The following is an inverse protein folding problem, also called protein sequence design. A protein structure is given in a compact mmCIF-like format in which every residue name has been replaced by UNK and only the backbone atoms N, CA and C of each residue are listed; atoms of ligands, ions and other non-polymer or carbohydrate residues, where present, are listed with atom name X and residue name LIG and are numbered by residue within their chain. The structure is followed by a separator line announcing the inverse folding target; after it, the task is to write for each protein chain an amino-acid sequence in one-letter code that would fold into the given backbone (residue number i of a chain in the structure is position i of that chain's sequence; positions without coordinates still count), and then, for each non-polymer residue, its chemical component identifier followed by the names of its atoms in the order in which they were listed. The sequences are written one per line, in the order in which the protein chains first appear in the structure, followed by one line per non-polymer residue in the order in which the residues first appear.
data_IF_824271383751
#
_entry.id   IF_824271383751
#
_cell.length_a   1.000
_cell.length_b   1.000
_cell.length_c   1.000
_cell.angle_alpha   90.00
_cell.angle_beta   90.00
_cell.angle_gamma   90.00
#
_symmetry.space_group_name_H-M   'P 1'
#
loop_
_entity.id
_entity.type
_entity.pdbx_description
1 polymer ?
2 polymer ?
3 non-polymer ?
4 water ?
#
# COMPACT_ATOMS: atom_id res chain seq x y z
N UNK A 5 17.20 24.41 -18.64
CA UNK A 5 18.11 23.44 -17.96
C UNK A 5 17.75 21.99 -18.26
N UNK A 6 18.77 21.15 -18.19
CA UNK A 6 18.62 19.73 -18.36
C UNK A 6 18.50 19.02 -17.00
N UNK A 7 18.07 17.79 -17.06
CA UNK A 7 17.80 17.03 -15.87
C UNK A 7 19.06 16.61 -15.16
N UNK A 8 20.11 16.34 -15.93
CA UNK A 8 21.38 15.90 -15.38
C UNK A 8 22.42 16.96 -15.60
N UNK A 9 23.42 17.03 -14.72
CA UNK A 9 24.57 17.87 -15.04
C UNK A 9 25.51 17.12 -15.99
N UNK A 10 26.64 17.73 -16.38
CA UNK A 10 27.62 17.07 -17.26
C UNK A 10 28.03 15.73 -16.66
N UNK A 11 28.31 14.74 -17.49
CA UNK A 11 28.83 13.49 -16.96
C UNK A 11 30.19 13.80 -16.30
N UNK A 12 30.46 13.21 -15.14
CA UNK A 12 31.75 13.41 -14.47
C UNK A 12 32.74 12.57 -15.24
N UNK A 13 33.99 12.99 -15.24
CA UNK A 13 34.91 12.65 -16.31
C UNK A 13 35.13 11.18 -16.62
N UNK A 14 35.22 10.28 -15.65
CA UNK A 14 35.30 8.85 -16.02
C UNK A 14 34.02 8.33 -16.80
N UNK A 15 32.89 9.01 -16.67
CA UNK A 15 31.64 8.66 -17.35
C UNK A 15 31.49 9.29 -18.74
N UNK A 16 32.22 10.36 -19.02
CA UNK A 16 32.14 11.11 -20.29
C UNK A 16 32.04 10.28 -21.52
N UNK A 17 32.82 9.22 -21.57
CA UNK A 17 32.92 8.48 -22.77
C UNK A 17 32.02 7.29 -22.73
N UNK A 18 31.17 7.20 -21.73
CA UNK A 18 30.29 6.05 -21.64
C UNK A 18 28.93 6.38 -22.14
N UNK A 19 28.27 5.37 -22.67
CA UNK A 19 26.82 5.45 -22.90
C UNK A 19 26.05 5.60 -21.57
N UNK A 20 25.03 6.44 -21.61
CA UNK A 20 24.16 6.70 -20.47
C UNK A 20 22.94 5.82 -20.51
N UNK A 21 22.82 4.90 -19.57
CA UNK A 21 21.65 4.04 -19.52
C UNK A 21 20.67 4.50 -18.46
N UNK A 22 19.45 4.81 -18.91
CA UNK A 22 18.34 5.16 -18.05
C UNK A 22 17.63 3.88 -17.67
N UNK A 23 17.47 3.63 -16.38
CA UNK A 23 16.91 2.36 -15.89
C UNK A 23 15.70 2.59 -14.99
N UNK A 24 14.63 1.87 -15.27
CA UNK A 24 13.38 1.98 -14.56
C UNK A 24 13.46 1.13 -13.29
N UNK A 25 12.65 1.48 -12.30
CA UNK A 25 12.57 0.74 -11.06
C UNK A 25 11.47 -0.36 -11.01
N UNK A 26 10.21 0.05 -10.92
CA UNK A 26 9.10 -0.91 -10.67
C UNK A 26 8.74 -1.82 -11.84
N UNK A 27 8.56 -3.09 -11.58
CA UNK A 27 8.37 -4.08 -12.60
C UNK A 27 9.59 -4.34 -13.52
N UNK A 28 10.65 -3.52 -13.39
CA UNK A 28 11.91 -3.70 -14.12
C UNK A 28 13.00 -4.33 -13.22
N UNK A 29 13.35 -3.68 -12.12
CA UNK A 29 14.33 -4.17 -11.13
C UNK A 29 13.73 -4.74 -9.82
N UNK A 30 12.54 -4.28 -9.44
CA UNK A 30 11.86 -4.78 -8.24
C UNK A 30 10.37 -4.87 -8.54
N UNK A 31 9.59 -5.48 -7.64
CA UNK A 31 8.14 -5.25 -7.66
C UNK A 31 7.72 -5.09 -6.23
N UNK A 32 6.94 -4.05 -6.02
CA UNK A 32 6.47 -3.63 -4.73
C UNK A 32 4.94 -3.63 -4.63
N UNK A 33 4.41 -3.68 -3.41
CA UNK A 33 3.01 -3.72 -3.15
C UNK A 33 2.77 -3.33 -1.69
N UNK A 34 1.53 -2.85 -1.37
CA UNK A 34 1.07 -2.62 0.03
C UNK A 34 0.49 -3.86 0.74
N UNK A 35 0.28 -4.90 -0.02
CA UNK A 35 -0.23 -6.19 0.44
C UNK A 35 0.90 -6.86 1.17
N UNK A 36 0.77 -7.08 2.47
CA UNK A 36 1.82 -7.82 3.16
C UNK A 36 2.18 -9.16 2.50
N UNK A 37 3.48 -9.48 2.58
CA UNK A 37 4.09 -10.69 2.05
C UNK A 37 5.20 -11.09 3.10
N UNK A 38 5.58 -12.35 3.19
CA UNK A 38 6.60 -12.73 4.16
C UNK A 38 8.06 -12.58 3.69
N UNK A 39 8.29 -12.77 2.41
CA UNK A 39 9.63 -12.82 1.84
C UNK A 39 10.05 -11.51 1.17
N UNK A 40 9.53 -10.38 1.59
CA UNK A 40 9.98 -9.12 1.03
C UNK A 40 11.45 -8.92 1.27
N UNK A 41 12.19 -8.50 0.26
CA UNK A 41 13.59 -8.11 0.47
C UNK A 41 13.74 -6.80 1.26
N UNK A 42 12.88 -5.82 0.95
CA UNK A 42 12.84 -4.57 1.70
C UNK A 42 11.44 -4.27 2.16
N UNK A 43 11.31 -3.62 3.31
CA UNK A 43 10.09 -3.00 3.68
C UNK A 43 10.39 -1.52 3.92
N UNK A 44 9.60 -0.66 3.31
CA UNK A 44 9.83 0.77 3.31
C UNK A 44 8.64 1.50 3.93
N UNK A 45 8.87 2.37 4.93
CA UNK A 45 7.71 3.16 5.35
C UNK A 45 7.48 4.40 4.49
N UNK A 46 6.25 4.58 4.06
CA UNK A 46 5.87 5.71 3.21
C UNK A 46 4.64 6.44 3.83
N UNK A 47 4.82 7.74 4.09
CA UNK A 47 3.81 8.59 4.67
C UNK A 47 2.97 9.24 3.58
N UNK A 48 1.67 8.97 3.63
CA UNK A 48 0.66 9.53 2.72
C UNK A 48 -0.49 10.21 3.52
N UNK A 49 -0.56 11.54 3.44
CA UNK A 49 -1.48 12.36 4.26
C UNK A 49 -1.40 11.96 5.73
N UNK A 50 -0.23 12.04 6.34
CA UNK A 50 -0.09 11.77 7.77
C UNK A 50 -0.11 10.32 8.25
N UNK A 51 -0.56 9.40 7.40
CA UNK A 51 -0.46 7.98 7.68
C UNK A 51 0.81 7.28 7.09
N UNK A 52 1.48 6.49 7.93
CA UNK A 52 2.61 5.72 7.48
C UNK A 52 2.20 4.32 7.00
N UNK A 53 2.37 4.06 5.70
CA UNK A 53 2.04 2.75 5.13
C UNK A 53 3.30 2.02 4.92
N UNK A 54 3.18 0.72 4.83
CA UNK A 54 4.32 -0.13 4.58
C UNK A 54 4.33 -0.64 3.18
N UNK A 55 5.46 -0.46 2.50
CA UNK A 55 5.61 -0.99 1.18
C UNK A 55 6.57 -2.16 1.18
N UNK A 56 6.10 -3.29 0.67
CA UNK A 56 6.88 -4.53 0.58
C UNK A 56 7.50 -4.64 -0.80
N UNK A 57 8.82 -4.80 -0.86
CA UNK A 57 9.55 -4.81 -2.10
C UNK A 57 10.32 -6.10 -2.30
N UNK A 58 10.15 -6.71 -3.46
CA UNK A 58 10.87 -7.89 -3.85
C UNK A 58 11.87 -7.51 -4.94
N UNK A 59 13.04 -8.10 -4.90
CA UNK A 59 14.10 -7.91 -5.87
C UNK A 59 13.91 -8.88 -7.03
N UNK A 60 13.99 -8.39 -8.25
CA UNK A 60 14.07 -9.28 -9.38
C UNK A 60 15.36 -10.12 -9.28
N UNK A 61 15.34 -11.38 -9.74
CA UNK A 61 16.57 -12.18 -9.68
C UNK A 61 17.69 -11.64 -10.54
N UNK A 62 18.92 -11.82 -10.06
CA UNK A 62 20.11 -11.34 -10.71
C UNK A 62 20.20 -9.81 -10.76
N UNK A 63 19.29 -9.12 -10.08
CA UNK A 63 19.37 -7.65 -10.01
C UNK A 63 20.74 -7.14 -9.49
N UNK A 64 21.30 -7.81 -8.48
CA UNK A 64 22.60 -7.39 -7.93
C UNK A 64 23.77 -7.57 -8.90
N UNK A 65 23.85 -8.73 -9.53
CA UNK A 65 24.81 -9.03 -10.62
C UNK A 65 24.63 -7.94 -11.69
N UNK A 66 23.37 -7.62 -11.98
CA UNK A 66 23.07 -6.81 -13.13
C UNK A 66 23.50 -5.42 -12.87
N UNK A 67 23.08 -4.86 -11.75
CA UNK A 67 23.48 -3.48 -11.47
C UNK A 67 24.97 -3.28 -11.32
N UNK A 68 25.66 -4.23 -10.67
CA UNK A 68 27.11 -4.06 -10.43
C UNK A 68 27.86 -3.90 -11.74
N UNK A 69 27.52 -4.76 -12.69
CA UNK A 69 28.08 -4.78 -14.05
C UNK A 69 27.68 -3.60 -14.94
N UNK A 70 26.42 -3.22 -14.92
CA UNK A 70 25.98 -2.06 -15.69
C UNK A 70 26.65 -0.82 -15.18
N UNK A 71 26.88 -0.80 -13.87
CA UNK A 71 27.50 0.33 -13.21
C UNK A 71 28.91 0.51 -13.71
N UNK A 72 29.59 -0.60 -14.05
CA UNK A 72 30.96 -0.56 -14.65
C UNK A 72 30.91 -0.10 -16.09
N UNK A 73 29.93 -0.58 -16.85
CA UNK A 73 29.85 -0.30 -18.30
C UNK A 73 29.23 1.03 -18.73
N UNK A 74 28.33 1.56 -17.95
CA UNK A 74 27.60 2.72 -18.35
C UNK A 74 27.54 3.75 -17.26
N UNK A 75 27.13 4.96 -17.64
CA UNK A 75 26.67 5.98 -16.71
C UNK A 75 25.19 5.69 -16.40
N UNK A 76 24.91 4.94 -15.34
CA UNK A 76 23.58 4.45 -15.12
C UNK A 76 22.80 5.55 -14.43
N UNK A 77 21.53 5.71 -14.79
CA UNK A 77 20.66 6.74 -14.18
C UNK A 77 19.32 6.12 -13.86
N UNK A 78 18.85 6.29 -12.62
CA UNK A 78 17.51 5.80 -12.26
C UNK A 78 16.48 6.82 -12.72
N UNK A 79 15.44 6.36 -13.42
CA UNK A 79 14.39 7.28 -13.92
C UNK A 79 13.07 6.56 -13.70
N UNK A 80 12.23 7.08 -12.85
CA UNK A 80 11.05 6.32 -12.46
C UNK A 80 9.89 7.29 -12.40
N UNK A 81 8.68 6.79 -12.70
CA UNK A 81 7.44 7.57 -12.52
C UNK A 81 6.87 7.58 -11.09
N UNK A 82 7.62 7.00 -10.15
CA UNK A 82 7.17 6.81 -8.80
C UNK A 82 7.74 8.00 -8.06
N UNK A 83 7.19 8.26 -6.88
CA UNK A 83 7.62 9.36 -6.11
C UNK A 83 8.87 8.97 -5.35
N UNK A 84 9.66 9.96 -5.04
CA UNK A 84 10.93 9.82 -4.34
C UNK A 84 10.73 9.19 -2.94
N UNK A 85 9.66 9.57 -2.25
CA UNK A 85 9.43 9.03 -0.92
C UNK A 85 9.35 7.51 -0.92
N UNK A 86 9.05 6.93 -2.09
CA UNK A 86 9.16 5.50 -2.33
C UNK A 86 10.47 5.12 -2.97
N UNK A 87 10.77 5.73 -4.11
CA UNK A 87 11.87 5.25 -4.96
C UNK A 87 13.24 5.45 -4.38
N UNK A 88 13.42 6.58 -3.71
CA UNK A 88 14.71 6.96 -3.16
C UNK A 88 15.19 6.02 -2.05
N UNK A 89 14.34 5.66 -1.09
CA UNK A 89 14.78 4.66 -0.18
C UNK A 89 15.10 3.32 -0.82
N UNK A 90 14.32 2.94 -1.83
CA UNK A 90 14.50 1.63 -2.40
C UNK A 90 15.84 1.64 -3.13
N UNK A 91 16.15 2.74 -3.79
CA UNK A 91 17.41 2.78 -4.52
C UNK A 91 18.54 2.77 -3.49
N UNK A 92 18.36 3.44 -2.36
CA UNK A 92 19.35 3.42 -1.29
C UNK A 92 19.66 2.00 -0.93
N UNK A 93 18.63 1.19 -0.77
CA UNK A 93 18.84 -0.20 -0.28
C UNK A 93 19.27 -1.16 -1.37
N UNK A 94 18.80 -0.91 -2.58
CA UNK A 94 19.10 -1.78 -3.70
C UNK A 94 20.53 -1.61 -4.23
N UNK A 95 20.97 -0.36 -4.31
CA UNK A 95 22.18 0.02 -5.05
C UNK A 95 23.43 0.01 -4.18
N UNK A 96 23.85 -1.18 -3.79
CA UNK A 96 25.05 -1.33 -2.96
C UNK A 96 26.28 -0.76 -3.64
N UNK A 97 26.36 -0.78 -4.97
CA UNK A 97 27.65 -0.49 -5.66
C UNK A 97 27.70 0.84 -6.22
N UNK A 98 26.73 1.66 -5.91
CA UNK A 98 26.73 3.00 -6.46
C UNK A 98 26.60 3.01 -7.98
N UNK A 99 25.93 2.05 -8.59
CA UNK A 99 25.77 2.18 -10.05
C UNK A 99 25.03 3.45 -10.46
N UNK A 100 24.10 3.94 -9.65
CA UNK A 100 23.27 5.03 -10.14
C UNK A 100 23.95 6.36 -9.95
N UNK A 101 24.34 7.04 -11.03
CA UNK A 101 24.95 8.35 -10.90
C UNK A 101 23.91 9.42 -10.59
N UNK A 102 22.66 9.18 -10.95
CA UNK A 102 21.62 10.12 -10.64
C UNK A 102 20.30 9.39 -10.56
N UNK A 103 19.31 10.08 -10.03
CA UNK A 103 17.97 9.52 -9.81
C UNK A 103 17.00 10.56 -10.18
N UNK A 104 16.03 10.17 -11.00
CA UNK A 104 14.97 11.06 -11.42
C UNK A 104 13.61 10.42 -11.12
N UNK A 105 12.68 11.22 -10.70
CA UNK A 105 11.44 10.67 -10.21
C UNK A 105 10.28 11.24 -10.99
N UNK A 106 9.07 11.05 -10.47
CA UNK A 106 7.90 11.48 -11.17
C UNK A 106 7.92 12.94 -11.67
N UNK A 107 8.42 13.88 -10.91
CA UNK A 107 8.32 15.26 -11.36
C UNK A 107 9.25 15.51 -12.56
N UNK A 108 10.22 14.61 -12.81
CA UNK A 108 11.11 14.75 -13.96
C UNK A 108 10.55 14.08 -15.22
N UNK A 109 9.52 13.28 -15.04
CA UNK A 109 8.82 12.75 -16.19
C UNK A 109 7.97 13.84 -16.84
N UNK A 110 7.49 13.60 -18.07
CA UNK A 110 6.54 14.54 -18.71
C UNK A 110 5.17 13.89 -18.72
N UNK A 111 4.18 14.53 -18.13
CA UNK A 111 2.80 14.00 -18.20
C UNK A 111 2.17 14.30 -19.56
N UNK A 112 1.85 13.24 -20.31
CA UNK A 112 1.41 13.38 -21.69
C UNK A 112 0.45 12.23 -22.09
N UNK A 113 -0.77 12.64 -22.50
CA UNK A 113 -1.87 11.72 -22.85
C UNK A 113 -2.12 10.72 -21.76
N UNK A 114 -2.29 11.24 -20.56
CA UNK A 114 -2.51 10.39 -19.38
C UNK A 114 -1.33 9.55 -18.87
N UNK A 115 -0.20 9.58 -19.57
CA UNK A 115 0.97 8.80 -19.19
C UNK A 115 2.17 9.64 -18.79
N UNK A 116 2.98 9.13 -17.87
CA UNK A 116 4.20 9.80 -17.43
C UNK A 116 5.30 9.30 -18.32
N UNK A 117 5.81 10.16 -19.21
CA UNK A 117 6.80 9.73 -20.18
C UNK A 117 8.17 10.11 -19.74
N UNK A 118 9.10 9.19 -19.94
CA UNK A 118 10.53 9.50 -19.80
C UNK A 118 11.07 10.15 -21.09
N UNK A 119 11.02 11.46 -21.12
CA UNK A 119 11.52 12.25 -22.22
C UNK A 119 13.08 12.33 -22.21
N UNK A 120 13.68 11.38 -22.90
CA UNK A 120 15.16 11.24 -22.93
C UNK A 120 15.83 12.52 -23.43
N UNK A 121 15.13 13.32 -24.20
CA UNK A 121 15.70 14.60 -24.66
C UNK A 121 16.07 15.48 -23.52
N UNK A 122 15.42 15.30 -22.36
CA UNK A 122 15.64 16.24 -21.27
C UNK A 122 16.88 15.92 -20.39
N UNK A 123 17.51 14.76 -20.60
CA UNK A 123 18.71 14.38 -19.86
C UNK A 123 19.81 15.37 -20.16
N UNK A 124 20.08 15.58 -21.44
CA UNK A 124 21.21 16.42 -21.82
C UNK A 124 22.39 15.51 -22.16
N UNK A 125 22.10 14.50 -22.94
CA UNK A 125 23.09 13.61 -23.48
C UNK A 125 22.77 13.39 -24.98
N UNK A 126 23.75 12.89 -25.70
CA UNK A 126 23.61 12.62 -27.09
C UNK A 126 22.82 11.33 -27.19
N UNK A 127 21.68 11.37 -27.88
CA UNK A 127 20.83 10.21 -27.90
C UNK A 127 21.36 9.04 -28.67
N UNK A 128 22.36 9.29 -29.52
CA UNK A 128 23.11 8.18 -30.10
C UNK A 128 23.83 7.36 -29.02
N UNK A 129 24.13 8.04 -27.89
CA UNK A 129 24.76 7.42 -26.67
C UNK A 129 23.84 7.50 -25.42
N UNK A 130 22.55 7.15 -25.63
CA UNK A 130 21.57 6.85 -24.59
C UNK A 130 20.76 5.55 -24.81
N UNK A 131 20.56 4.81 -23.75
CA UNK A 131 19.64 3.71 -23.76
C UNK A 131 18.57 3.89 -22.66
N UNK A 132 17.39 3.30 -22.84
CA UNK A 132 16.45 3.20 -21.75
C UNK A 132 16.04 1.77 -21.61
N UNK A 133 16.03 1.30 -20.37
CA UNK A 133 15.57 -0.02 -20.03
C UNK A 133 14.31 0.14 -19.20
N UNK A 134 13.15 -0.17 -19.79
CA UNK A 134 11.89 0.06 -19.12
C UNK A 134 10.89 -0.98 -19.56
N UNK A 135 10.14 -1.56 -18.62
CA UNK A 135 9.17 -2.61 -18.91
C UNK A 135 7.89 -2.10 -19.61
N UNK A 136 7.71 -0.80 -19.63
CA UNK A 136 6.47 -0.26 -20.15
C UNK A 136 6.78 0.63 -21.33
N UNK A 137 6.45 0.15 -22.56
CA UNK A 137 6.73 0.90 -23.78
C UNK A 137 6.08 2.28 -23.81
N UNK A 138 5.00 2.49 -23.05
CA UNK A 138 4.48 3.84 -22.89
C UNK A 138 5.51 4.83 -22.29
N UNK A 139 6.55 4.35 -21.62
CA UNK A 139 7.41 5.25 -20.91
C UNK A 139 8.38 5.93 -21.82
N UNK A 140 8.65 5.31 -22.95
CA UNK A 140 9.58 5.87 -23.95
C UNK A 140 8.99 6.24 -25.33
N UNK A 141 7.70 6.59 -25.38
CA UNK A 141 7.06 6.89 -26.67
C UNK A 141 7.78 7.92 -27.49
N UNK A 142 8.38 8.93 -26.88
CA UNK A 142 9.16 9.89 -27.65
C UNK A 142 10.49 9.38 -28.25
N UNK A 143 10.87 8.12 -27.97
CA UNK A 143 12.21 7.58 -28.27
C UNK A 143 12.25 6.08 -28.30
N UNK A 144 11.39 5.45 -29.11
CA UNK A 144 11.25 4.00 -29.02
C UNK A 144 12.45 3.26 -29.59
N UNK A 145 13.29 3.98 -30.34
CA UNK A 145 14.48 3.41 -30.93
C UNK A 145 15.66 3.43 -29.97
N UNK A 146 15.54 4.13 -28.83
CA UNK A 146 16.57 4.09 -27.78
C UNK A 146 16.40 2.96 -26.77
N UNK A 147 15.41 2.08 -26.97
CA UNK A 147 14.98 1.16 -25.94
C UNK A 147 15.47 -0.29 -26.07
N UNK A 148 15.73 -0.89 -24.92
CA UNK A 148 15.93 -2.30 -24.81
C UNK A 148 14.70 -2.77 -24.02
N UNK A 149 13.74 -3.38 -24.69
CA UNK A 149 12.56 -3.72 -23.93
C UNK A 149 12.86 -4.82 -22.93
N UNK A 150 12.10 -4.86 -21.84
CA UNK A 150 12.28 -5.92 -20.89
C UNK A 150 10.90 -6.28 -20.32
N UNK A 151 10.66 -7.55 -20.10
CA UNK A 151 9.36 -7.99 -19.64
C UNK A 151 9.07 -7.45 -18.24
N UNK A 152 7.81 -7.21 -17.94
CA UNK A 152 7.37 -6.84 -16.62
C UNK A 152 7.56 -7.98 -15.65
N UNK A 153 8.12 -7.68 -14.47
CA UNK A 153 8.38 -8.71 -13.45
C UNK A 153 7.55 -8.40 -12.19
N UNK A 154 7.01 -9.43 -11.57
CA UNK A 154 6.19 -9.25 -10.40
C UNK A 154 6.66 -10.12 -9.27
N UNK A 155 6.70 -11.43 -9.48
CA UNK A 155 7.21 -12.36 -8.46
C UNK A 155 7.91 -13.65 -8.96
N UNK A 156 8.05 -13.85 -10.28
CA UNK A 156 8.60 -15.10 -10.77
C UNK A 156 10.03 -15.30 -10.31
N UNK A 157 10.23 -16.11 -9.26
CA UNK A 157 11.60 -16.34 -8.80
C UNK A 157 12.44 -17.15 -9.80
N UNK A 158 11.87 -17.54 -10.94
CA UNK A 158 12.61 -18.17 -12.02
C UNK A 158 13.12 -17.23 -13.06
N UNK A 159 12.72 -15.96 -12.98
CA UNK A 159 13.08 -14.97 -14.01
C UNK A 159 14.59 -14.97 -14.17
N UNK A 160 15.06 -14.90 -15.42
CA UNK A 160 16.49 -14.84 -15.69
C UNK A 160 16.83 -13.73 -16.65
N UNK A 161 15.89 -12.83 -16.81
CA UNK A 161 15.95 -11.90 -17.89
C UNK A 161 17.03 -10.83 -17.71
N UNK A 162 17.27 -10.41 -16.48
CA UNK A 162 18.35 -9.46 -16.31
C UNK A 162 19.73 -10.14 -16.54
N UNK A 163 19.82 -11.40 -16.24
CA UNK A 163 21.06 -12.13 -16.45
C UNK A 163 21.29 -12.19 -17.93
N UNK A 164 20.25 -12.62 -18.63
CA UNK A 164 20.36 -12.98 -20.03
C UNK A 164 20.50 -11.75 -20.85
N UNK A 165 20.26 -10.57 -20.27
CA UNK A 165 20.44 -9.33 -21.02
C UNK A 165 21.86 -8.81 -20.97
N UNK A 166 22.65 -9.29 -20.04
CA UNK A 166 23.97 -8.70 -19.90
C UNK A 166 24.87 -8.85 -21.17
N UNK A 167 24.79 -9.99 -21.87
CA UNK A 167 25.68 -10.07 -23.01
C UNK A 167 25.35 -9.01 -24.04
N UNK A 168 24.07 -8.81 -24.33
CA UNK A 168 23.68 -7.77 -25.25
C UNK A 168 24.21 -6.39 -24.87
N UNK A 169 24.14 -6.10 -23.57
CA UNK A 169 24.56 -4.78 -23.05
C UNK A 169 26.06 -4.66 -23.14
N UNK A 170 26.77 -5.75 -22.93
CA UNK A 170 28.22 -5.66 -23.02
C UNK A 170 28.56 -5.19 -24.42
N UNK A 171 27.90 -5.76 -25.41
CA UNK A 171 28.22 -5.47 -26.77
C UNK A 171 27.66 -4.15 -27.22
N UNK A 172 26.59 -3.69 -26.62
CA UNK A 172 26.20 -2.29 -26.85
C UNK A 172 27.20 -1.31 -26.27
N UNK A 173 27.85 -1.70 -25.18
CA UNK A 173 28.66 -0.75 -24.42
C UNK A 173 29.83 -0.22 -25.24
N UNK A 174 30.19 -1.02 -26.27
CA UNK A 174 31.34 -0.76 -27.12
C UNK A 174 31.02 0.19 -28.26
N UNK A 175 29.80 0.16 -28.79
CA UNK A 175 29.48 0.86 -30.04
C UNK A 175 29.43 2.37 -29.92
N UNK A 176 29.54 3.02 -31.05
CA UNK A 176 29.58 4.50 -31.14
C UNK A 176 28.20 5.10 -31.12
N UNK A 177 27.26 4.37 -31.73
CA UNK A 177 25.92 4.89 -32.01
C UNK A 177 24.90 3.79 -31.76
N UNK A 178 24.07 3.94 -30.72
CA UNK A 178 23.20 2.84 -30.32
C UNK A 178 22.21 2.49 -31.43
N UNK A 179 21.84 3.50 -32.21
CA UNK A 179 20.94 3.30 -33.37
C UNK A 179 21.56 2.34 -34.44
N UNK A 180 22.88 2.34 -34.58
CA UNK A 180 23.54 1.37 -35.45
C UNK A 180 23.07 -0.05 -35.15
N UNK A 181 22.49 -0.29 -33.97
CA UNK A 181 21.94 -1.61 -33.60
C UNK A 181 20.43 -1.65 -33.45
N UNK A 182 19.80 -0.61 -32.92
CA UNK A 182 18.33 -0.61 -32.70
C UNK A 182 17.52 0.08 -33.84
N UNK A 183 18.18 1.03 -34.53
CA UNK A 183 17.82 1.65 -35.81
C UNK A 183 16.67 2.65 -35.76
N UNK B 5 -25.29 1.92 -6.31
CA UNK B 5 -24.60 2.49 -5.11
C UNK B 5 -23.91 1.44 -4.20
N UNK B 6 -22.61 1.63 -3.97
CA UNK B 6 -21.88 0.80 -3.04
C UNK B 6 -21.61 1.67 -1.82
N UNK B 7 -21.40 1.05 -0.66
CA UNK B 7 -21.19 1.82 0.55
C UNK B 7 -19.85 2.51 0.62
N UNK B 8 -18.84 1.98 -0.08
CA UNK B 8 -17.48 2.55 -0.07
C UNK B 8 -17.11 3.13 -1.44
N UNK B 9 -16.36 4.26 -1.43
CA UNK B 9 -15.64 4.66 -2.66
C UNK B 9 -14.65 3.59 -3.15
N UNK B 10 -14.07 3.77 -4.32
CA UNK B 10 -13.02 2.88 -4.79
C UNK B 10 -11.87 2.94 -3.79
N UNK B 11 -11.22 1.82 -3.51
CA UNK B 11 -10.07 1.86 -2.61
C UNK B 11 -9.00 2.76 -3.20
N UNK B 12 -8.39 3.53 -2.32
CA UNK B 12 -7.21 4.27 -2.62
C UNK B 12 -6.07 3.39 -3.01
N UNK B 13 -5.09 3.98 -3.65
CA UNK B 13 -4.06 3.19 -4.23
C UNK B 13 -3.29 2.46 -3.14
N UNK B 14 -3.11 3.09 -2.01
CA UNK B 14 -2.35 2.43 -0.98
C UNK B 14 -3.09 1.35 -0.25
N UNK B 15 -4.40 1.27 -0.44
CA UNK B 15 -5.25 0.23 0.19
C UNK B 15 -5.71 -0.85 -0.77
N UNK B 16 -5.59 -0.56 -2.05
CA UNK B 16 -6.29 -1.32 -3.04
C UNK B 16 -5.91 -2.80 -3.07
N UNK B 17 -4.69 -3.12 -2.77
CA UNK B 17 -4.29 -4.51 -2.85
C UNK B 17 -4.49 -5.22 -1.57
N UNK B 18 -4.86 -4.47 -0.51
CA UNK B 18 -5.15 -5.07 0.79
C UNK B 18 -6.57 -5.68 0.97
N UNK B 19 -6.62 -6.64 1.89
CA UNK B 19 -7.91 -7.13 2.41
C UNK B 19 -8.60 -6.00 3.14
N UNK B 20 -9.90 -5.89 2.89
CA UNK B 20 -10.75 -4.92 3.55
C UNK B 20 -11.32 -5.55 4.81
N UNK B 21 -11.08 -4.98 5.98
CA UNK B 21 -11.64 -5.52 7.21
C UNK B 21 -12.59 -4.50 7.82
N UNK B 22 -13.77 -4.99 8.05
CA UNK B 22 -14.83 -4.23 8.61
C UNK B 22 -14.83 -4.49 10.13
N UNK B 23 -14.76 -3.42 10.93
CA UNK B 23 -14.58 -3.57 12.37
C UNK B 23 -15.66 -2.90 13.17
N UNK B 24 -16.29 -3.61 14.08
CA UNK B 24 -17.37 -3.11 14.94
C UNK B 24 -16.80 -2.29 16.07
N UNK B 25 -17.64 -1.45 16.66
CA UNK B 25 -17.20 -0.58 17.74
C UNK B 25 -17.61 -1.12 19.11
N UNK B 26 -18.92 -1.10 19.38
CA UNK B 26 -19.41 -1.37 20.73
C UNK B 26 -19.31 -2.82 21.10
N UNK B 27 -18.77 -3.04 22.27
CA UNK B 27 -18.47 -4.37 22.77
C UNK B 27 -17.42 -5.08 21.94
N UNK B 28 -16.83 -4.44 20.96
CA UNK B 28 -15.73 -5.05 20.19
C UNK B 28 -14.43 -4.35 20.57
N UNK B 29 -14.39 -3.03 20.34
CA UNK B 29 -13.22 -2.16 20.68
C UNK B 29 -13.34 -1.33 21.94
N UNK B 30 -14.58 -0.96 22.29
CA UNK B 30 -14.85 -0.16 23.48
C UNK B 30 -16.14 -0.66 24.11
N UNK B 31 -16.49 -0.14 25.28
CA UNK B 31 -17.81 -0.29 25.87
C UNK B 31 -18.19 1.03 26.58
N UNK B 32 -19.35 1.51 26.23
CA UNK B 32 -19.87 2.79 26.56
C UNK B 32 -21.15 2.62 27.39
N UNK B 33 -21.37 3.52 28.37
CA UNK B 33 -22.67 3.63 29.06
C UNK B 33 -22.97 5.06 29.45
N UNK B 34 -24.25 5.25 29.61
CA UNK B 34 -24.85 6.41 30.20
C UNK B 34 -24.72 6.41 31.73
N UNK B 35 -24.57 5.25 32.33
CA UNK B 35 -24.22 5.13 33.74
C UNK B 35 -22.83 5.67 34.00
N UNK B 36 -22.64 6.54 35.01
CA UNK B 36 -21.33 7.12 35.29
C UNK B 36 -20.25 6.08 35.60
N UNK B 37 -19.10 6.24 34.97
CA UNK B 37 -17.99 5.36 35.20
C UNK B 37 -16.83 6.21 35.74
N UNK B 38 -16.27 5.77 36.85
CA UNK B 38 -15.07 6.38 37.38
C UNK B 38 -13.84 6.02 36.55
N UNK B 39 -12.89 6.93 36.44
CA UNK B 39 -11.72 6.64 35.64
C UNK B 39 -12.00 6.15 34.20
N UNK B 40 -12.97 6.75 33.49
CA UNK B 40 -13.26 6.37 32.08
C UNK B 40 -12.12 6.70 31.12
N UNK B 41 -11.98 6.03 29.97
CA UNK B 41 -10.94 6.53 29.03
C UNK B 41 -11.32 7.83 28.36
N UNK B 42 -12.59 7.99 28.01
CA UNK B 42 -13.10 9.29 27.60
C UNK B 42 -14.60 9.41 27.72
N UNK B 43 -15.07 10.64 27.64
CA UNK B 43 -16.43 10.96 27.94
C UNK B 43 -16.94 11.82 26.80
N UNK B 44 -18.09 11.46 26.23
CA UNK B 44 -18.58 12.14 25.03
C UNK B 44 -19.94 12.73 25.30
N UNK B 45 -20.11 14.05 25.14
CA UNK B 45 -21.47 14.59 25.33
C UNK B 45 -22.36 14.25 24.15
N UNK B 46 -23.49 13.58 24.35
CA UNK B 46 -24.42 13.26 23.24
C UNK B 46 -25.81 13.94 23.40
N UNK B 47 -26.27 14.67 22.37
CA UNK B 47 -27.58 15.37 22.37
C UNK B 47 -28.67 14.36 22.09
N UNK B 48 -29.65 14.32 22.98
CA UNK B 48 -30.79 13.41 22.79
C UNK B 48 -32.09 14.15 23.08
N UNK B 49 -32.85 14.36 21.99
CA UNK B 49 -34.07 15.12 22.02
C UNK B 49 -33.74 16.39 22.72
N UNK B 50 -32.73 17.11 22.24
CA UNK B 50 -32.35 18.39 22.82
C UNK B 50 -31.72 18.41 24.22
N UNK B 51 -31.52 17.27 24.87
CA UNK B 51 -30.81 17.26 26.17
C UNK B 51 -29.43 16.60 26.04
N UNK B 52 -28.37 17.25 26.50
CA UNK B 52 -27.02 16.62 26.46
C UNK B 52 -26.88 15.61 27.61
N UNK B 53 -26.50 14.37 27.29
CA UNK B 53 -26.15 13.38 28.32
C UNK B 53 -24.66 12.91 28.15
N UNK B 54 -23.97 12.63 29.24
CA UNK B 54 -22.58 12.19 29.12
C UNK B 54 -22.52 10.69 28.90
N UNK B 55 -21.70 10.28 27.92
CA UNK B 55 -21.49 8.85 27.59
C UNK B 55 -20.09 8.45 27.99
N UNK B 56 -20.04 7.49 28.89
CA UNK B 56 -18.81 7.05 29.52
C UNK B 56 -18.21 5.88 28.76
N UNK B 57 -17.02 6.07 28.20
CA UNK B 57 -16.40 5.11 27.30
C UNK B 57 -15.18 4.43 27.90
N UNK B 58 -15.20 3.12 28.01
CA UNK B 58 -14.00 2.33 28.33
C UNK B 58 -13.40 1.67 27.07
N UNK B 59 -12.06 1.76 26.87
CA UNK B 59 -11.34 1.10 25.78
C UNK B 59 -10.98 -0.30 26.12
N UNK B 60 -11.28 -1.27 25.26
CA UNK B 60 -10.84 -2.63 25.53
C UNK B 60 -9.28 -2.72 25.57
N UNK B 61 -8.69 -3.49 26.50
CA UNK B 61 -7.25 -3.61 26.60
C UNK B 61 -6.60 -4.01 25.28
N UNK B 62 -5.43 -3.44 24.97
CA UNK B 62 -4.66 -3.74 23.78
C UNK B 62 -5.28 -3.12 22.56
N UNK B 63 -6.26 -2.26 22.70
CA UNK B 63 -6.96 -1.78 21.46
C UNK B 63 -6.08 -0.85 20.60
N UNK B 64 -5.16 -0.16 21.21
CA UNK B 64 -4.26 0.68 20.46
C UNK B 64 -3.25 -0.17 19.72
N UNK B 65 -2.64 -1.12 20.40
CA UNK B 65 -1.78 -2.20 19.82
C UNK B 65 -2.54 -2.66 18.56
N UNK B 66 -3.81 -2.93 18.77
CA UNK B 66 -4.63 -3.57 17.76
C UNK B 66 -4.95 -2.72 16.56
N UNK B 67 -5.54 -1.54 16.74
CA UNK B 67 -5.84 -0.69 15.60
C UNK B 67 -4.64 -0.22 14.87
N UNK B 68 -3.54 0.07 15.58
CA UNK B 68 -2.33 0.51 14.89
C UNK B 68 -1.85 -0.55 13.91
N UNK B 69 -1.88 -1.81 14.32
CA UNK B 69 -1.39 -2.89 13.46
C UNK B 69 -2.41 -3.23 12.34
N UNK B 70 -3.68 -3.27 12.71
CA UNK B 70 -4.69 -3.57 11.73
C UNK B 70 -4.67 -2.48 10.66
N UNK B 71 -4.40 -1.23 11.03
CA UNK B 71 -4.36 -0.16 10.02
C UNK B 71 -3.27 -0.36 8.97
N UNK B 72 -2.17 -1.01 9.38
CA UNK B 72 -1.11 -1.35 8.45
C UNK B 72 -1.48 -2.51 7.53
N UNK B 73 -2.11 -3.50 8.13
CA UNK B 73 -2.29 -4.81 7.51
C UNK B 73 -3.43 -4.82 6.53
N UNK B 74 -4.41 -3.94 6.76
CA UNK B 74 -5.63 -3.93 6.01
C UNK B 74 -6.11 -2.52 5.58
N UNK B 75 -7.08 -2.46 4.66
CA UNK B 75 -7.98 -1.35 4.50
C UNK B 75 -9.08 -1.52 5.60
N UNK B 76 -8.97 -0.81 6.72
CA UNK B 76 -9.94 -0.93 7.81
C UNK B 76 -11.10 0.05 7.61
N UNK B 77 -12.31 -0.47 7.90
CA UNK B 77 -13.53 0.28 7.87
C UNK B 77 -14.27 0.08 9.15
N UNK B 78 -14.65 1.18 9.77
CA UNK B 78 -15.52 1.11 10.93
C UNK B 78 -16.95 0.90 10.47
N UNK B 79 -17.64 -0.07 11.07
CA UNK B 79 -19.02 -0.40 10.66
C UNK B 79 -19.79 -0.71 11.96
N UNK B 80 -20.51 0.29 12.43
CA UNK B 80 -21.25 0.21 13.68
C UNK B 80 -22.74 0.44 13.44
N UNK B 81 -23.55 -0.17 14.30
CA UNK B 81 -25.00 0.02 14.31
C UNK B 81 -25.40 1.21 15.18
N UNK B 82 -24.41 1.93 15.69
CA UNK B 82 -24.71 3.06 16.54
C UNK B 82 -24.76 4.27 15.62
N UNK B 83 -25.06 5.41 16.18
CA UNK B 83 -25.28 6.62 15.37
C UNK B 83 -24.02 7.39 15.36
N UNK B 84 -23.77 8.10 14.26
CA UNK B 84 -22.59 8.93 14.09
C UNK B 84 -22.32 9.95 15.20
N UNK B 85 -23.37 10.53 15.72
CA UNK B 85 -23.20 11.59 16.71
C UNK B 85 -22.50 11.02 17.96
N UNK B 86 -22.69 9.73 18.25
CA UNK B 86 -21.89 9.03 19.26
C UNK B 86 -20.62 8.46 18.62
N UNK B 87 -20.74 7.73 17.52
CA UNK B 87 -19.57 6.97 16.99
C UNK B 87 -18.40 7.85 16.45
N UNK B 88 -18.71 8.93 15.74
CA UNK B 88 -17.66 9.80 15.18
C UNK B 88 -16.69 10.34 16.21
N UNK B 89 -17.22 10.94 17.29
CA UNK B 89 -16.33 11.44 18.34
C UNK B 89 -15.55 10.34 19.03
N UNK B 90 -16.18 9.19 19.27
CA UNK B 90 -15.44 8.05 19.85
C UNK B 90 -14.31 7.62 18.91
N UNK B 91 -14.62 7.34 17.67
CA UNK B 91 -13.56 7.08 16.69
C UNK B 91 -12.48 8.14 16.56
N UNK B 92 -12.85 9.44 16.58
CA UNK B 92 -11.86 10.53 16.40
C UNK B 92 -10.87 10.37 17.54
N UNK B 93 -11.36 10.10 18.74
CA UNK B 93 -10.46 9.91 19.87
C UNK B 93 -9.69 8.61 19.89
N UNK B 94 -10.32 7.52 19.47
CA UNK B 94 -9.65 6.21 19.43
C UNK B 94 -8.57 6.06 18.41
N UNK B 95 -8.84 6.53 17.21
CA UNK B 95 -8.01 6.22 16.05
C UNK B 95 -6.90 7.21 15.81
N UNK B 96 -5.87 7.07 16.61
CA UNK B 96 -4.68 7.92 16.50
C UNK B 96 -3.89 7.79 15.22
N UNK B 97 -4.12 6.76 14.43
CA UNK B 97 -3.24 6.41 13.31
C UNK B 97 -3.89 6.43 12.01
N UNK B 98 -5.18 6.80 11.98
CA UNK B 98 -5.96 6.84 10.75
C UNK B 98 -6.11 5.46 10.18
N UNK B 99 -6.20 4.48 11.04
CA UNK B 99 -6.58 3.15 10.59
C UNK B 99 -7.94 3.11 9.82
N UNK B 100 -8.95 3.83 10.32
CA UNK B 100 -10.25 3.72 9.73
C UNK B 100 -10.22 4.55 8.51
N UNK B 101 -10.27 3.90 7.36
CA UNK B 101 -10.30 4.60 6.06
C UNK B 101 -11.72 5.06 5.76
N UNK B 102 -12.74 4.47 6.37
CA UNK B 102 -14.12 4.99 6.25
C UNK B 102 -14.87 4.63 7.49
N UNK B 103 -15.98 5.30 7.72
CA UNK B 103 -16.85 5.00 8.84
C UNK B 103 -18.28 4.86 8.32
N UNK B 104 -18.91 3.73 8.69
CA UNK B 104 -20.29 3.42 8.32
C UNK B 104 -21.14 3.18 9.60
N UNK B 105 -22.31 3.79 9.64
CA UNK B 105 -23.07 3.84 10.86
C UNK B 105 -24.39 3.10 10.71
N UNK B 106 -25.32 3.28 11.64
CA UNK B 106 -26.55 2.52 11.65
C UNK B 106 -27.33 2.52 10.32
N UNK B 107 -27.49 3.68 9.71
CA UNK B 107 -28.18 3.80 8.42
C UNK B 107 -27.54 3.01 7.31
N UNK B 108 -26.25 2.68 7.43
CA UNK B 108 -25.64 1.78 6.44
C UNK B 108 -25.92 0.27 6.72
N UNK B 109 -26.52 -0.04 7.87
CA UNK B 109 -26.80 -1.42 8.23
C UNK B 109 -28.12 -1.77 7.60
N UNK B 110 -28.46 -3.05 7.62
CA UNK B 110 -29.75 -3.56 7.15
C UNK B 110 -30.51 -4.14 8.35
N UNK B 111 -31.72 -3.67 8.59
CA UNK B 111 -32.49 -4.11 9.74
C UNK B 111 -33.21 -5.35 9.28
N UNK B 112 -32.79 -6.51 9.76
CA UNK B 112 -33.36 -7.79 9.34
C UNK B 112 -33.74 -8.65 10.55
N UNK B 113 -35.04 -8.88 10.68
CA UNK B 113 -35.59 -9.71 11.74
C UNK B 113 -35.13 -9.27 13.14
N UNK B 114 -35.20 -7.97 13.33
CA UNK B 114 -34.88 -7.36 14.61
C UNK B 114 -33.43 -7.08 14.91
N UNK B 115 -32.53 -7.40 13.97
CA UNK B 115 -31.11 -7.18 14.10
C UNK B 115 -30.52 -6.25 13.04
N UNK B 116 -29.44 -5.57 13.40
CA UNK B 116 -28.78 -4.68 12.49
C UNK B 116 -27.65 -5.45 11.84
N UNK B 117 -27.85 -5.77 10.57
CA UNK B 117 -26.94 -6.62 9.82
C UNK B 117 -26.08 -5.78 8.90
N UNK B 118 -24.80 -6.16 8.88
CA UNK B 118 -23.76 -5.52 8.08
C UNK B 118 -23.65 -6.38 6.82
N UNK B 119 -24.30 -5.97 5.75
CA UNK B 119 -24.37 -6.78 4.53
C UNK B 119 -23.14 -6.48 3.70
N UNK B 120 -22.21 -7.44 3.73
CA UNK B 120 -20.89 -7.21 3.18
C UNK B 120 -20.96 -6.96 1.69
N UNK B 121 -21.99 -7.50 1.08
CA UNK B 121 -22.22 -7.29 -0.36
C UNK B 121 -22.42 -5.87 -0.81
N UNK B 122 -22.85 -4.99 0.06
CA UNK B 122 -23.03 -3.58 -0.26
C UNK B 122 -21.72 -2.76 -0.23
N UNK B 123 -20.61 -3.35 0.23
CA UNK B 123 -19.40 -2.56 0.42
C UNK B 123 -18.83 -2.14 -0.90
N UNK B 124 -18.85 -3.04 -1.86
CA UNK B 124 -18.10 -2.84 -3.11
C UNK B 124 -16.65 -3.34 -3.11
N UNK B 125 -16.43 -4.44 -2.44
CA UNK B 125 -15.13 -5.07 -2.41
C UNK B 125 -15.36 -6.53 -2.72
N UNK B 126 -14.42 -7.15 -3.40
CA UNK B 126 -14.51 -8.58 -3.64
C UNK B 126 -14.59 -9.28 -2.30
N UNK B 127 -15.62 -10.07 -2.08
CA UNK B 127 -15.81 -10.77 -0.80
C UNK B 127 -14.77 -11.81 -0.44
N UNK B 128 -13.96 -12.22 -1.41
CA UNK B 128 -12.82 -13.11 -1.11
C UNK B 128 -11.71 -12.38 -0.38
N UNK B 129 -11.75 -11.05 -0.47
CA UNK B 129 -10.85 -10.21 0.24
C UNK B 129 -11.58 -9.22 1.20
N UNK B 130 -12.52 -9.74 1.99
CA UNK B 130 -13.22 -8.94 3.02
C UNK B 130 -13.36 -9.80 4.26
N UNK B 131 -13.13 -9.18 5.42
CA UNK B 131 -13.36 -9.82 6.70
C UNK B 131 -14.26 -8.92 7.56
N UNK B 132 -14.95 -9.45 8.55
CA UNK B 132 -15.70 -8.64 9.49
C UNK B 132 -15.33 -9.14 10.86
N UNK B 133 -14.95 -8.20 11.73
CA UNK B 133 -14.68 -8.44 13.13
C UNK B 133 -15.83 -7.79 13.94
N UNK B 134 -16.66 -8.60 14.58
CA UNK B 134 -17.82 -8.08 15.29
C UNK B 134 -18.11 -9.08 16.37
N UNK B 135 -18.56 -8.57 17.52
CA UNK B 135 -18.86 -9.44 18.65
C UNK B 135 -20.26 -10.02 18.53
N UNK B 136 -21.06 -9.62 17.55
CA UNK B 136 -22.43 -10.17 17.48
C UNK B 136 -22.67 -10.99 16.24
N UNK B 137 -22.82 -12.33 16.38
CA UNK B 137 -23.00 -13.18 15.17
C UNK B 137 -24.17 -12.74 14.26
N UNK B 138 -25.19 -12.16 14.87
CA UNK B 138 -26.28 -11.56 14.15
C UNK B 138 -25.80 -10.57 13.08
N UNK B 139 -24.77 -9.77 13.36
CA UNK B 139 -24.28 -8.76 12.40
C UNK B 139 -23.79 -9.32 11.10
N UNK B 140 -23.30 -10.56 11.11
CA UNK B 140 -22.77 -11.16 9.90
C UNK B 140 -23.48 -12.42 9.42
N UNK B 141 -24.75 -12.49 9.77
CA UNK B 141 -25.61 -13.62 9.42
C UNK B 141 -25.61 -13.87 7.95
N UNK B 142 -25.56 -12.85 7.10
CA UNK B 142 -25.40 -13.06 5.66
C UNK B 142 -24.00 -13.47 5.17
N UNK B 143 -22.96 -13.38 6.00
CA UNK B 143 -21.59 -13.68 5.57
C UNK B 143 -20.83 -14.42 6.64
N UNK B 144 -21.38 -15.55 7.07
CA UNK B 144 -20.80 -16.21 8.21
C UNK B 144 -19.35 -16.60 7.94
N UNK B 145 -19.01 -16.84 6.69
CA UNK B 145 -17.68 -17.33 6.33
C UNK B 145 -16.66 -16.23 6.02
N UNK B 146 -17.08 -14.95 6.19
CA UNK B 146 -16.16 -13.82 6.25
C UNK B 146 -15.80 -13.33 7.65
N UNK B 147 -16.31 -14.00 8.68
CA UNK B 147 -16.25 -13.48 10.05
C UNK B 147 -15.10 -13.98 10.88
N UNK B 148 -14.57 -13.10 11.71
CA UNK B 148 -13.61 -13.49 12.75
C UNK B 148 -14.35 -13.11 14.05
N UNK B 149 -14.83 -14.12 14.79
CA UNK B 149 -15.59 -13.80 15.99
C UNK B 149 -14.72 -13.24 17.10
N UNK B 150 -15.34 -12.51 18.01
CA UNK B 150 -14.65 -11.98 19.13
C UNK B 150 -15.70 -11.88 20.22
N UNK B 151 -15.32 -12.08 21.46
CA UNK B 151 -16.32 -12.08 22.50
C UNK B 151 -16.71 -10.63 22.88
N UNK B 152 -17.91 -10.43 23.35
CA UNK B 152 -18.32 -9.13 23.85
C UNK B 152 -17.54 -8.74 25.06
N UNK B 153 -17.15 -7.46 25.06
CA UNK B 153 -16.35 -6.92 26.13
C UNK B 153 -17.03 -5.73 26.75
N UNK B 154 -17.05 -5.66 28.07
CA UNK B 154 -17.76 -4.59 28.84
C UNK B 154 -16.76 -3.90 29.73
N UNK B 155 -16.12 -4.61 30.63
CA UNK B 155 -15.17 -3.98 31.53
C UNK B 155 -14.09 -4.85 32.14
N UNK B 156 -13.85 -6.06 31.63
CA UNK B 156 -12.80 -6.93 32.17
C UNK B 156 -11.43 -6.47 31.71
N UNK B 157 -10.61 -6.00 32.64
CA UNK B 157 -9.36 -5.41 32.28
C UNK B 157 -8.26 -6.43 32.10
N UNK B 158 -8.55 -7.71 32.34
CA UNK B 158 -7.67 -8.84 32.01
C UNK B 158 -7.84 -9.36 30.58
N UNK B 159 -8.85 -8.86 29.86
CA UNK B 159 -9.14 -9.34 28.52
C UNK B 159 -7.89 -9.22 27.63
N UNK B 160 -7.58 -10.26 26.88
CA UNK B 160 -6.46 -10.21 25.94
C UNK B 160 -6.89 -10.56 24.50
N UNK B 161 -8.17 -10.58 24.25
CA UNK B 161 -8.69 -11.14 23.06
C UNK B 161 -8.18 -10.44 21.78
N UNK B 162 -8.06 -9.13 21.79
CA UNK B 162 -7.57 -8.43 20.66
C UNK B 162 -6.07 -8.67 20.43
N UNK B 163 -5.30 -8.70 21.52
CA UNK B 163 -3.94 -9.17 21.52
C UNK B 163 -3.83 -10.56 20.87
N UNK B 164 -4.69 -11.48 21.26
CA UNK B 164 -4.60 -12.84 20.83
C UNK B 164 -5.06 -13.05 19.40
N UNK B 165 -5.91 -12.15 18.90
CA UNK B 165 -6.38 -12.24 17.52
C UNK B 165 -5.35 -11.81 16.52
N UNK B 166 -4.44 -10.94 16.90
CA UNK B 166 -3.49 -10.41 15.93
C UNK B 166 -2.69 -11.40 15.08
N UNK B 167 -2.17 -12.49 15.65
CA UNK B 167 -1.37 -13.33 14.73
C UNK B 167 -2.28 -14.02 13.74
N UNK B 168 -3.55 -14.19 14.06
CA UNK B 168 -4.44 -14.75 13.06
C UNK B 168 -4.68 -13.76 11.94
N UNK B 169 -4.87 -12.50 12.31
CA UNK B 169 -4.96 -11.47 11.29
C UNK B 169 -3.69 -11.29 10.50
N UNK B 170 -2.55 -11.48 11.12
CA UNK B 170 -1.30 -11.36 10.39
C UNK B 170 -1.35 -12.37 9.30
N UNK B 171 -1.81 -13.56 9.65
CA UNK B 171 -1.96 -14.62 8.63
C UNK B 171 -2.98 -14.24 7.56
N UNK B 172 -4.15 -13.82 8.01
CA UNK B 172 -5.19 -13.46 7.05
C UNK B 172 -4.79 -12.32 6.13
N UNK B 173 -3.95 -11.40 6.59
CA UNK B 173 -3.63 -10.23 5.78
C UNK B 173 -2.89 -10.59 4.55
N UNK B 174 -2.22 -11.73 4.60
CA UNK B 174 -1.33 -12.20 3.53
C UNK B 174 -1.90 -13.19 2.50
N UNK B 175 -3.11 -13.71 2.71
CA UNK B 175 -3.72 -14.64 1.73
C UNK B 175 -4.45 -13.94 0.59
N UNK B 176 -4.62 -14.65 -0.51
CA UNK B 176 -5.33 -14.14 -1.67
C UNK B 176 -6.83 -14.21 -1.53
N UNK B 177 -7.30 -15.24 -0.82
CA UNK B 177 -8.73 -15.56 -0.65
C UNK B 177 -8.99 -15.96 0.80
N UNK B 178 -9.70 -15.11 1.52
CA UNK B 178 -9.94 -15.43 2.92
C UNK B 178 -10.76 -16.71 3.07
N UNK B 179 -11.51 -17.07 2.06
CA UNK B 179 -12.31 -18.31 2.20
C UNK B 179 -11.40 -19.55 2.25
N UNK B 180 -10.19 -19.44 1.72
CA UNK B 180 -9.29 -20.57 1.82
C UNK B 180 -8.90 -20.87 3.24
N UNK B 181 -9.12 -19.92 4.16
CA UNK B 181 -8.88 -20.16 5.58
C UNK B 181 -10.14 -20.37 6.42
N UNK B 182 -11.17 -19.58 6.16
CA UNK B 182 -12.39 -19.64 6.93
C UNK B 182 -13.45 -20.57 6.29
N UNK B 183 -13.32 -20.79 4.97
CA UNK B 183 -14.12 -21.72 4.15
C UNK B 183 -15.60 -21.39 3.95
N UNK C 5 -0.96 6.47 -6.40
CA UNK C 5 0.07 5.58 -5.79
C UNK C 5 1.45 6.22 -5.88
N UNK C 6 2.25 6.16 -4.78
CA UNK C 6 3.62 6.65 -4.86
C UNK C 6 4.53 5.80 -5.75
N UNK C 7 4.16 4.54 -6.01
CA UNK C 7 4.91 3.63 -6.90
C UNK C 7 4.46 3.97 -8.35
N UNK C 8 5.03 3.39 -9.43
CA UNK C 8 4.51 3.64 -10.81
C UNK C 8 2.12 5.57 -11.78
N UNK D 5 -31.01 4.05 22.74
CA UNK D 5 -29.78 4.89 22.81
C UNK D 5 -29.09 5.12 21.44
N UNK D 6 -28.09 6.04 21.41
CA UNK D 6 -27.21 6.16 20.25
C UNK D 6 -26.19 5.01 20.05
N UNK D 7 -25.88 4.25 21.10
CA UNK D 7 -25.05 3.00 21.08
C UNK D 7 -25.67 1.82 20.25
N UNK D 8 -24.87 0.77 19.90
CA UNK D 8 -25.34 -0.57 19.44
C UNK D 8 -28.67 -1.23 18.76
X LIG E 1 8.05 0.31 -14.42
X LIG F 1 -21.91 -4.83 19.19
#
# INVERSE_FOLDING_TARGET
GSHGQYLLPEAKAQDSDKICVVINLDETLVHSSFKPVNNADFIIPVEIDGVVHQVYVLKRPHVDEFLQRMGELFECVLFTASLAKYADPVADLLDKWGAFRARLFRESCVFHRGNYVKDLSRLGRDLRRVLILDNSPASYVFHPDNAVPVASWFDNMSDTELHDLLPFFEQLSRVDDVYSVLRQPRPGS
GSHGQYLLPEAKAQDSDKICVVINLDETLVHSSFKPVNNADFIIPVEIDGVVHQVYVLKRPHVDEFLQRMGELFECVLFTASLAKYADPVADLLDKWGAFRARLFRESCVFHRGNYVKDLSRLGRDLRRVLILDNSPASYVFHPDNAVPVASWFDNMSDTELHDLLPFFEQLSRVDDVYSVLRQPRPGS
XSPYSPTXSYSX
XSPYSPTXSYSX
MG MG
MG MG
#
